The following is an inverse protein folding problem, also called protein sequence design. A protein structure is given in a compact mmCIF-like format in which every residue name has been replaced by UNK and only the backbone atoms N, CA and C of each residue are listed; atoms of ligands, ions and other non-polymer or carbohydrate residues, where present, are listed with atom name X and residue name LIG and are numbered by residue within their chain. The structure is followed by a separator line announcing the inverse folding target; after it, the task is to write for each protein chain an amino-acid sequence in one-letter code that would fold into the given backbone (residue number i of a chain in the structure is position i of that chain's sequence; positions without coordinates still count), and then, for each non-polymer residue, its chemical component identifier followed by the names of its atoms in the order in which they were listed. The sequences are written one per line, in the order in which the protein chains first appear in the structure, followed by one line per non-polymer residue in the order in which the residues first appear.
data_IF_170248500409
#
_entry.id   IF_170248500409
#
_cell.length_a   1.000
_cell.length_b   1.000
_cell.length_c   1.000
_cell.angle_alpha   90.00
_cell.angle_beta   90.00
_cell.angle_gamma   90.00
#
_symmetry.space_group_name_H-M   'P 1'
#
loop_
_entity.id
_entity.type
_entity.pdbx_description
1 polymer ?
#
# COMPACT_ATOMS: atom_id res chain seq x y z
N UNK A 1 -2.62 5.91 7.08
CA UNK A 1 -2.25 4.73 8.26
C UNK A 1 -1.68 3.65 7.42
N UNK A 2 -0.92 2.37 8.04
CA UNK A 2 -0.34 0.91 7.04
C UNK A 2 -0.89 0.16 8.14
N UNK A 3 -1.21 -1.00 7.15
CA UNK A 3 -1.19 -2.23 8.31
C UNK A 3 -0.22 -3.32 6.96
N UNK A 4 0.94 -3.73 7.54
CA UNK A 4 1.41 -4.21 6.28
C UNK A 4 1.60 -6.04 7.59
N UNK A 5 1.70 -6.94 6.76
CA UNK A 5 1.51 -8.49 7.84
C UNK A 5 2.99 -8.98 6.52
N UNK A 6 3.66 -9.86 7.02
CA UNK A 6 4.86 -10.30 6.96
C UNK A 6 4.67 -11.99 6.74
N UNK A 7 4.98 -12.53 5.68
CA UNK A 7 4.61 -14.08 5.13
C UNK A 7 5.53 -14.66 5.64
N UNK A 8 5.80 -15.51 5.89
CA UNK A 8 6.51 -16.87 6.12
C UNK A 8 8.31 -16.81 5.51
N UNK A 9 8.06 -16.31 4.17
CA UNK A 9 8.93 -15.86 2.94
C UNK A 9 10.25 -14.59 2.87
N UNK A 10 9.41 -13.64 4.34
CA UNK A 10 9.47 -12.71 4.00
C UNK A 10 8.91 -11.76 3.00
N UNK A 11 7.78 -12.49 2.37
CA UNK A 11 7.08 -10.92 1.43
C UNK A 11 5.95 -10.55 2.21
N UNK A 12 5.73 -9.48 1.89
CA UNK A 12 5.03 -8.24 2.66
C UNK A 12 4.15 -7.55 1.80
N UNK A 13 2.54 -7.95 2.66
CA UNK A 13 1.41 -7.62 2.42
C UNK A 13 1.07 -6.73 2.53
N UNK A 14 -0.10 -5.74 2.58
CA UNK A 14 -0.67 -4.86 3.55
C UNK A 14 -1.55 -3.82 2.87
N UNK A 15 -2.32 -2.97 3.52
CA UNK A 15 -3.30 -2.10 3.21
C UNK A 15 -2.48 -0.65 3.65
N UNK A 16 -2.66 0.38 2.90
CA UNK A 16 -2.53 2.22 2.65
C UNK A 16 -3.98 2.39 3.04
N UNK A 17 -3.94 3.15 4.50
CA UNK A 17 -5.53 3.76 4.63
C UNK A 17 -5.28 5.47 4.17
N UNK A 18 -5.70 6.10 3.58
CA UNK A 18 -5.37 7.76 3.36
C UNK A 18 -6.69 7.95 3.10
N UNK A 19 -7.40 9.25 3.43
CA UNK A 19 -8.34 10.20 3.18
C UNK A 19 -7.99 10.66 1.60
N UNK A 20 -6.77 11.05 1.13
CA UNK A 20 -6.08 11.24 -0.04
C UNK A 20 -6.48 10.59 -1.39
N UNK A 21 -7.16 9.29 -0.92
CA UNK A 21 -7.68 8.19 -1.48
C UNK A 21 -9.09 8.42 -2.24
N UNK A 22 -9.74 9.45 -1.12
CA UNK A 22 -10.78 9.56 -1.98
C UNK A 22 -11.04 10.17 -3.09
N UNK A 23 -11.88 10.02 -4.27
CA UNK A 23 -12.44 10.20 -5.07
C UNK A 23 -11.55 10.14 -6.45
N UNK A 24 -10.30 8.98 -5.95
CA UNK A 24 -9.34 8.44 -6.82
C UNK A 24 -9.51 7.32 -7.55
N UNK A 25 -9.34 6.87 -9.06
CA UNK A 25 -9.17 5.29 -9.56
C UNK A 25 -8.26 4.77 -8.74
N UNK A 26 -8.37 3.61 -8.81
CA UNK A 26 -7.78 2.59 -7.97
C UNK A 26 -6.39 2.80 -8.55
N UNK A 27 -5.90 3.03 -10.15
CA UNK A 27 -4.50 3.05 -10.56
C UNK A 27 -4.06 4.24 -10.35
N UNK A 28 -4.95 5.41 -10.02
CA UNK A 28 -4.19 6.76 -9.70
C UNK A 28 -3.69 6.18 -8.34
N UNK A 29 -4.55 6.06 -7.26
CA UNK A 29 -4.08 5.46 -5.47
C UNK A 29 -2.98 4.71 -5.73
N UNK A 30 -2.58 3.72 -6.53
CA UNK A 30 -1.04 2.45 -6.82
C UNK A 30 -0.04 3.40 -7.08
N UNK A 31 0.08 4.36 -8.42
CA UNK A 31 0.82 4.92 -8.89
C UNK A 31 1.21 6.22 -7.25
N UNK A 32 0.25 6.77 -6.77
CA UNK A 32 0.77 7.72 -5.80
C UNK A 32 1.90 6.31 -4.71
N UNK A 33 0.90 5.67 -4.28
CA UNK A 33 2.04 4.98 -3.03
C UNK A 33 3.32 4.39 -3.88
N UNK A 34 3.34 3.67 -4.93
CA UNK A 34 4.46 2.96 -6.05
C UNK A 34 5.72 4.24 -5.82
N UNK A 35 5.43 5.35 -6.36
CA UNK A 35 6.35 6.44 -6.29
C UNK A 35 6.74 6.88 -4.92
N UNK A 36 5.79 6.93 -4.29
CA UNK A 36 6.59 7.28 -2.51
C UNK A 36 7.61 6.28 -1.88
N UNK A 37 6.84 4.80 -2.24
CA UNK A 37 8.31 3.50 -2.31
C UNK A 37 9.27 3.81 -2.55
N UNK A 38 9.09 3.70 -4.26
CA UNK A 38 10.42 3.81 -5.25
C UNK A 38 11.38 4.83 -4.43
N UNK A 39 10.80 5.44 -3.97
CA UNK A 39 11.94 6.79 -3.38
C UNK A 39 12.34 6.79 -1.98
N UNK A 40 11.81 5.66 -1.41
CA UNK A 40 12.15 5.74 0.70
C UNK A 40 12.61 4.62 1.00
N UNK A 41 11.99 3.07 -0.26
CA UNK A 41 12.57 2.12 0.36
C UNK A 41 13.50 1.43 -0.62
N UNK A 42 14.68 0.75 -0.05
CA UNK A 42 15.81 -0.07 -0.66
C UNK A 42 14.99 -1.17 -1.86
N UNK A 43 15.57 -1.07 -2.83
CA UNK A 43 15.08 -1.66 -4.24
C UNK A 43 14.93 -3.35 -3.86
N UNK A 44 15.99 -3.63 -2.55
CA UNK A 44 16.07 -5.51 -1.93
C UNK A 44 14.43 -5.14 -1.43
N UNK A 45 14.28 -4.53 -0.17
CA UNK A 45 13.01 -4.40 0.30
C UNK A 45 11.54 -4.41 -0.67
N UNK A 46 12.11 -3.55 -1.54
CA UNK A 46 10.97 -2.98 -2.95
C UNK A 46 10.65 -4.61 -3.19
N UNK A 47 11.49 -5.29 -4.00
CA UNK A 47 11.17 -6.44 -4.14
C UNK A 47 10.32 -7.83 -3.56
N UNK A 48 10.28 -7.24 -1.94
CA UNK A 48 9.60 -8.43 -1.30
C UNK A 48 8.26 -7.98 -1.29
N UNK A 49 8.13 -6.33 -1.58
CA UNK A 49 6.63 -5.77 -1.54
C UNK A 49 5.64 -6.95 -2.50
N UNK A 50 4.70 -7.83 -2.03
CA UNK A 50 3.96 -8.33 -3.08
C UNK A 50 2.75 -7.71 -3.35
N UNK A 51 1.85 -7.37 -2.35
CA UNK A 51 0.87 -6.89 -2.36
C UNK A 51 0.26 -5.48 -1.53
N UNK A 52 0.34 -4.25 -2.17
CA UNK A 52 -0.77 -3.07 -1.53
C UNK A 52 -1.56 -2.70 -1.81
N UNK A 53 -2.56 -3.08 -1.03
CA UNK A 53 -4.19 -2.58 -1.38
C UNK A 53 -4.53 -0.82 -0.72
N UNK A 54 -4.82 -0.19 -1.66
CA UNK A 54 -5.06 1.53 -1.09
C UNK A 54 -6.77 1.13 -0.90
N UNK A 55 -6.87 1.70 0.45
CA UNK A 55 -8.35 2.20 0.95
C UNK A 55 -8.09 3.78 1.53
N UNK A 56 -9.47 4.13 1.25
CA UNK A 56 -9.77 5.30 2.36
C UNK A 56 -10.20 4.27 3.73
N UNK A 57 -10.29 5.77 4.44
CA UNK A 57 -10.90 4.97 5.99
C UNK A 57 -12.17 4.84 6.37
N UNK A 58 -12.87 4.88 5.33
CA UNK A 58 -14.49 5.02 5.51
C UNK A 58 -14.79 3.53 4.61
N UNK A 59 -13.50 3.22 3.35
CA UNK A 59 -13.08 1.75 2.86
C UNK A 59 -13.10 0.84 3.83
N UNK A 60 -12.26 1.07 4.49
CA UNK A 60 -11.88 0.42 5.48
C UNK A 60 -12.49 -0.05 6.76
N UNK A 61 -13.37 1.17 7.19
CA UNK A 61 -14.78 0.57 8.18
C UNK A 61 -15.58 0.03 8.04
N UNK A 62 -15.89 -0.38 6.88
CA UNK A 62 -16.93 -1.33 6.56
C UNK A 62 -16.52 -2.73 6.08
N UNK A 63 -15.24 -2.97 6.50
CA UNK A 63 -14.50 -4.96 6.65
C UNK A 63 -14.77 -5.00 8.21
#
# INVERSE_FOLDING_TARGET
MFELDEGSDGEVTGFVISDSFAAKPQMERQNLVWKVLEKNVPADHLAKLVMLITVTPAENAKE
#
